data_IF_244612602070
#
_entry.id   IF_244612602070
#
_cell.length_a   1.000
_cell.length_b   1.000
_cell.length_c   1.000
_cell.angle_alpha   90.00
_cell.angle_beta   90.00
_cell.angle_gamma   90.00
#
_symmetry.space_group_name_H-M   'P 1'
#
loop_
_entity.id
_entity.type
_entity.pdbx_description
1 polymer ?
#
# COMPACT_ATOMS: atom_id res chain seq x y z
N UNK A 1 -19.88 -24.46 11.63
CA UNK A 1 -19.63 -23.15 11.34
C UNK A 1 -18.51 -22.36 12.13
N UNK A 2 -17.56 -22.22 12.20
CA UNK A 2 -17.11 -21.26 12.82
C UNK A 2 -17.25 -19.97 12.52
N UNK A 3 -17.96 -19.19 13.96
CA UNK A 3 -17.20 -17.73 13.90
C UNK A 3 -16.26 -17.26 12.95
N UNK A 4 -16.51 -16.45 11.77
CA UNK A 4 -16.13 -15.69 11.25
C UNK A 4 -15.19 -14.77 12.22
N UNK A 5 -14.11 -14.04 12.49
CA UNK A 5 -13.94 -13.52 13.02
C UNK A 5 -14.01 -11.97 12.60
N UNK A 6 -14.50 -10.66 13.18
CA UNK A 6 -14.47 -9.41 12.30
C UNK A 6 -13.40 -8.71 11.50
N UNK A 7 -11.81 -9.13 12.15
CA UNK A 7 -10.42 -9.21 11.78
C UNK A 7 -10.62 -9.96 10.49
N UNK A 8 -10.87 -11.20 10.08
CA UNK A 8 -10.87 -11.93 8.93
C UNK A 8 -11.29 -11.58 7.72
N UNK A 9 -12.53 -11.08 8.01
CA UNK A 9 -13.43 -10.34 7.04
C UNK A 9 -12.80 -8.74 6.63
N UNK A 10 -12.21 -8.26 7.30
CA UNK A 10 -11.66 -6.76 7.69
C UNK A 10 -10.50 -7.12 6.64
N UNK A 11 -9.48 -8.24 6.77
CA UNK A 11 -8.50 -8.72 5.89
C UNK A 11 -8.53 -9.18 4.67
N UNK A 12 -9.99 -9.99 4.25
CA UNK A 12 -10.76 -10.28 3.07
C UNK A 12 -11.21 -9.77 2.41
N UNK A 13 -11.81 -8.57 2.75
CA UNK A 13 -11.95 -6.83 2.03
C UNK A 13 -10.90 -6.57 1.35
N UNK A 14 -10.02 -5.88 2.66
CA UNK A 14 -8.55 -4.90 2.25
C UNK A 14 -7.40 -6.20 1.49
N UNK A 15 -7.94 -7.66 0.97
CA UNK A 15 -6.73 -8.49 0.61
C UNK A 15 -6.03 -7.97 -0.78
N UNK A 16 -5.18 -8.03 -1.02
CA UNK A 16 -3.93 -7.23 -2.20
C UNK A 16 -4.74 -8.37 -3.46
N UNK A 17 -4.56 -7.51 -4.70
CA UNK A 17 -4.21 -8.32 -6.03
C UNK A 17 -2.68 -8.37 -6.18
N UNK A 18 -2.14 -9.39 -6.60
CA UNK A 18 -1.16 -9.95 -6.76
C UNK A 18 -0.71 -9.79 -8.12
N UNK A 19 0.72 -9.30 -8.89
CA UNK A 19 0.87 -9.70 -9.81
C UNK A 19 2.07 -10.05 -10.25
N UNK A 20 2.64 -11.06 -10.23
CA UNK A 20 4.10 -12.03 -10.51
C UNK A 20 4.45 -11.88 -11.96
N UNK A 21 5.51 -11.50 -12.17
CA UNK A 21 6.61 -11.63 -13.58
C UNK A 21 6.18 -12.84 -14.30
N UNK A 22 5.94 -12.56 -15.83
CA UNK A 22 6.11 -14.14 -16.43
C UNK A 22 7.00 -15.16 -16.24
N UNK A 23 6.98 -16.30 -15.93
CA UNK A 23 8.50 -16.76 -16.06
C UNK A 23 8.55 -17.37 -14.65
N UNK A 24 7.98 -16.71 -13.59
CA UNK A 24 8.14 -17.09 -12.13
C UNK A 24 7.86 -18.09 -11.94
N UNK A 25 8.75 -19.34 -11.17
CA UNK A 25 8.63 -20.09 -10.54
C UNK A 25 7.91 -20.00 -8.77
N UNK A 26 6.67 -19.87 -8.77
CA UNK A 26 6.31 -19.20 -7.79
C UNK A 26 6.15 -20.85 -6.51
N UNK A 27 7.16 -20.75 -6.28
CA UNK A 27 6.91 -22.06 -4.92
C UNK A 27 6.35 -21.41 -3.65
N UNK A 28 5.45 -20.75 -2.62
CA UNK A 28 5.15 -20.64 -1.95
C UNK A 28 4.58 -21.32 -1.12
N UNK A 29 5.27 -21.38 -0.06
CA UNK A 29 5.22 -22.46 1.19
C UNK A 29 3.72 -22.32 2.02
N UNK A 30 2.73 -23.60 1.41
CA UNK A 30 1.95 -24.17 2.61
C UNK A 30 2.50 -24.21 4.21
N UNK A 31 2.93 -23.14 5.06
CA UNK A 31 3.07 -23.51 6.33
C UNK A 31 1.42 -24.31 7.20
N UNK A 32 1.38 -25.60 6.87
CA UNK A 32 0.43 -26.36 7.89
C UNK A 32 1.12 -26.68 9.19
N UNK A 33 0.26 -27.03 10.07
CA UNK A 33 0.37 -26.79 11.82
C UNK A 33 1.42 -28.39 12.19
N UNK A 34 2.58 -28.61 11.19
CA UNK A 34 3.75 -28.90 11.47
C UNK A 34 5.21 -27.97 11.73
N UNK A 35 5.83 -28.42 13.20
CA UNK A 35 6.62 -27.84 13.59
C UNK A 35 7.85 -27.38 12.76
N UNK A 36 7.93 -28.48 11.96
CA UNK A 36 8.25 -28.40 10.35
C UNK A 36 8.02 -28.23 9.51
N UNK A 37 8.44 -27.16 8.97
CA UNK A 37 7.35 -27.00 7.77
C UNK A 37 7.38 -27.70 6.38
N UNK A 38 6.59 -28.15 6.21
CA UNK A 38 6.34 -29.24 4.94
C UNK A 38 6.21 -28.07 3.74
N UNK A 39 7.17 -28.15 2.97
CA UNK A 39 6.68 -27.71 1.59
C UNK A 39 5.97 -28.11 0.71
N UNK A 40 4.89 -27.40 0.52
CA UNK A 40 3.96 -27.56 -0.36
C UNK A 40 4.16 -27.79 -1.79
N UNK A 41 4.62 -27.94 -2.34
CA UNK A 41 5.24 -27.41 -4.13
C UNK A 41 4.36 -27.06 -4.39
N UNK A 42 3.91 -25.59 -5.14
CA UNK A 42 3.38 -24.94 -5.97
C UNK A 42 3.75 -25.57 -7.67
N UNK A 43 2.66 -26.12 -7.73
CA UNK A 43 3.48 -27.08 -9.37
C UNK A 43 1.87 -28.21 -9.73
N UNK A 44 1.32 -27.84 -11.33
CA UNK A 44 1.89 -26.58 -11.68
C UNK A 44 0.60 -25.99 -12.13
N UNK A 45 0.08 -25.53 -11.03
CA UNK A 45 -1.04 -24.55 -10.36
C UNK A 45 -0.86 -23.98 -9.47
N UNK A 46 -0.74 -22.48 -9.93
CA UNK A 46 -0.69 -21.38 -8.67
C UNK A 46 -2.02 -20.81 -7.92
N UNK A 47 -2.15 -20.79 -6.93
CA UNK A 47 -3.23 -20.53 -5.49
C UNK A 47 -2.51 -20.14 -4.15
N UNK A 48 -1.84 -18.60 -4.15
CA UNK A 48 -0.91 -18.53 -3.31
C UNK A 48 -1.92 -18.11 -1.99
N UNK A 49 -0.71 -19.52 -0.91
CA UNK A 49 -1.22 -18.66 0.62
C UNK A 49 -0.67 -17.67 0.97
N UNK A 50 -1.55 -16.78 1.33
CA UNK A 50 -1.19 -15.46 2.17
C UNK A 50 -1.79 -15.45 3.77
N UNK A 51 -0.57 -15.75 4.33
CA UNK A 51 -0.57 -15.18 5.66
C UNK A 51 -1.29 -14.14 5.97
N UNK A 52 -1.57 -13.57 6.92
CA UNK A 52 -2.22 -12.33 7.12
C UNK A 52 -2.12 -12.49 8.93
N UNK A 53 -1.96 -11.06 9.34
CA UNK A 53 -2.55 -10.81 11.21
C UNK A 53 -2.78 -9.32 10.95
N UNK A 54 -3.99 -9.06 11.42
CA UNK A 54 -4.77 -7.62 12.41
C UNK A 54 -4.46 -7.45 13.05
N UNK A 55 -3.86 -6.01 13.69
CA UNK A 55 -3.49 -5.26 14.49
C UNK A 55 -4.80 -3.96 14.86
N UNK A 56 -5.19 -4.38 16.08
CA UNK A 56 -5.94 -3.19 16.35
C UNK A 56 -4.82 -1.81 16.88
N UNK A 57 -4.50 -1.17 16.48
CA UNK A 57 -3.96 -0.09 16.75
C UNK A 57 -4.63 1.34 17.72
N UNK A 58 -5.89 0.87 18.31
CA UNK A 58 -6.70 2.39 19.33
C UNK A 58 -7.43 2.51 18.48
N UNK A 59 -8.18 3.51 19.09
CA UNK A 59 -9.43 4.17 18.71
C UNK A 59 -8.58 6.22 19.31
N UNK A 60 -9.44 6.97 18.41
CA UNK A 60 -9.43 7.98 18.17
C UNK A 60 -10.04 8.99 17.78
N UNK A 61 -11.00 9.89 18.67
CA UNK A 61 -12.60 10.36 18.36
C UNK A 61 -13.52 9.08 18.27
N UNK A 62 -14.05 9.70 16.86
CA UNK A 62 -14.69 8.52 16.35
C UNK A 62 -14.25 7.56 15.13
N UNK A 63 -13.06 7.30 15.46
CA UNK A 63 -12.42 6.35 14.40
C UNK A 63 -11.52 5.45 15.38
N UNK A 64 -11.49 4.01 14.80
CA UNK A 64 -10.47 3.11 15.16
C UNK A 64 -9.86 2.53 13.91
N UNK A 65 -8.34 2.27 14.10
CA UNK A 65 -7.56 1.59 13.19
C UNK A 65 -7.31 0.43 13.09
N UNK A 66 -6.99 -0.53 12.45
CA UNK A 66 -6.17 -1.49 12.12
C UNK A 66 -5.04 -1.72 11.12
N UNK A 67 -3.67 -2.26 11.66
CA UNK A 67 -2.86 -2.71 10.54
C UNK A 67 -3.31 -4.09 10.58
N UNK A 68 -3.22 -4.37 9.11
CA UNK A 68 -3.63 -5.88 8.23
C UNK A 68 -2.06 -5.74 7.76
N UNK A 69 -2.01 -6.75 8.26
CA UNK A 69 -0.08 -7.17 7.54
C UNK A 69 -0.67 -8.56 6.80
N UNK A 70 0.02 -8.84 5.07
CA UNK A 70 -0.17 -9.66 4.44
C UNK A 70 1.34 -10.06 4.33
N UNK A 71 1.04 -11.37 3.82
CA UNK A 71 2.70 -12.06 4.48
C UNK A 71 2.78 -13.43 3.36
N UNK A 72 4.07 -13.30 2.23
CA UNK A 72 3.95 -14.15 1.13
C UNK A 72 5.38 -15.46 1.76
N UNK A 73 5.73 -16.34 1.52
CA UNK A 73 6.38 -17.10 2.20
C UNK A 73 6.97 -18.11 0.81
N UNK A 74 8.25 -17.55 0.25
CA UNK A 74 8.81 -18.15 -1.01
C UNK A 74 9.74 -19.64 -0.03
N UNK A 75 9.47 -20.47 -1.40
CA UNK A 75 10.38 -21.77 -1.27
C UNK A 75 11.04 -21.32 -2.33
N UNK A 76 12.69 -20.94 -2.39
CA UNK A 76 13.77 -21.03 -3.31
C UNK A 76 13.54 -19.33 -3.56
N UNK A 77 14.26 -18.38 -2.75
CA UNK A 77 14.47 -17.24 -3.80
C UNK A 77 15.68 -17.46 -4.53
N UNK A 78 15.68 -17.44 -5.94
CA UNK A 78 16.71 -17.60 -6.94
C UNK A 78 17.12 -16.19 -7.09
N UNK A 79 17.17 -15.53 -6.65
CA UNK A 79 17.62 -14.00 -6.77
C UNK A 79 18.31 -13.83 -7.65
N UNK A 80 17.66 -14.11 -9.02
CA UNK A 80 17.51 -13.59 -10.30
C UNK A 80 19.14 -13.93 -11.07
N UNK A 81 19.70 -13.15 -10.28
CA UNK A 81 21.03 -12.65 -10.94
C UNK A 81 22.03 -12.94 -9.81
N UNK A 82 21.81 -12.20 -8.85
CA UNK A 82 22.34 -12.49 -6.89
C UNK A 82 22.16 -13.75 -6.68
N UNK A 83 21.12 -14.32 -7.25
CA UNK A 83 21.22 -15.29 -6.50
C UNK A 83 22.15 -16.68 -7.02
N UNK A 84 23.23 -16.24 -7.90
CA UNK A 84 24.55 -17.13 -7.68
C UNK A 84 25.55 -17.23 -6.53
N UNK A 85 24.91 -15.73 -6.14
CA UNK A 85 25.85 -14.90 -5.02
C UNK A 85 25.82 -15.49 -3.51
N UNK A 86 24.00 -14.95 -3.37
CA UNK A 86 23.48 -15.59 -2.31
C UNK A 86 22.11 -15.76 -2.21
N UNK A 87 21.43 -16.90 -3.33
CA UNK A 87 20.29 -18.02 -3.01
C UNK A 87 19.99 -18.59 -1.92
N UNK A 88 19.39 -18.38 -1.46
CA UNK A 88 18.46 -18.73 -0.08
C UNK A 88 16.88 -19.37 -0.58
N UNK A 89 17.17 -20.44 0.49
CA UNK A 89 16.21 -21.84 0.74
C UNK A 89 14.91 -20.91 0.74
N UNK A 90 14.77 -20.19 1.62
CA UNK A 90 12.91 -19.61 2.14
C UNK A 90 13.57 -17.99 1.86
N UNK A 91 12.22 -17.17 1.53
CA UNK A 91 12.24 -15.86 1.57
C UNK A 91 10.80 -15.63 2.17
N UNK A 92 10.56 -13.90 2.89
CA UNK A 92 9.28 -13.56 3.33
C UNK A 92 8.84 -12.33 2.60
N UNK A 93 7.80 -12.41 2.12
CA UNK A 93 7.48 -10.98 1.56
C UNK A 93 6.20 -10.37 2.42
N UNK A 94 6.46 -8.91 2.77
CA UNK A 94 5.55 -8.06 3.42
C UNK A 94 4.68 -6.97 2.67
N UNK A 95 3.63 -7.00 2.44
CA UNK A 95 2.13 -5.92 2.53
C UNK A 95 1.77 -5.97 3.80
N UNK A 96 2.04 -4.24 3.82
CA UNK A 96 0.53 -3.84 4.68
C UNK A 96 -0.39 -3.03 4.46
N UNK A 97 -1.42 -3.05 5.12
CA UNK A 97 -2.44 -1.87 5.06
C UNK A 97 -2.57 -0.88 6.43
N UNK A 98 -2.76 -0.12 6.30
CA UNK A 98 -3.49 0.52 7.31
C UNK A 98 -4.92 0.83 6.78
N UNK A 99 -5.95 0.74 7.75
CA UNK A 99 -7.26 0.86 7.88
C UNK A 99 -8.03 1.20 8.50
N UNK A 100 -9.27 2.21 7.83
CA UNK A 100 -9.75 2.90 9.55
C UNK A 100 -11.36 3.16 8.92
N UNK A 101 -12.20 2.95 10.34
CA UNK A 101 -13.82 3.42 10.55
C UNK A 101 -14.06 3.33 11.50
N UNK A 102 -15.36 3.51 11.74
CA UNK A 102 -16.17 4.35 13.19
C UNK A 102 -15.65 3.10 14.33
N UNK A 103 -15.56 3.77 14.82
CA UNK A 103 -15.57 2.98 16.49
C UNK A 103 -17.04 2.28 16.79
N UNK A 104 -16.54 1.27 17.37
CA UNK A 104 -17.22 0.11 17.60
C UNK A 104 -18.81 -0.40 17.05
N UNK A 105 -18.20 -0.33 15.29
CA UNK A 105 -18.90 -1.11 14.55
C UNK A 105 -17.85 -2.46 14.22
N UNK A 106 -18.65 -3.39 13.67
CA UNK A 106 -18.20 -4.55 13.13
C UNK A 106 -18.20 -4.94 12.01
N UNK A 107 -18.54 -3.61 11.04
CA UNK A 107 -18.91 -4.17 10.02
C UNK A 107 -17.86 -3.20 8.66
N UNK A 108 -16.93 -4.52 8.35
CA UNK A 108 -15.82 -4.42 7.01
C UNK A 108 -16.09 -3.47 6.47
N UNK A 109 -17.55 -3.31 6.24
CA UNK A 109 -17.59 -2.54 4.58
C UNK A 109 -17.75 -0.75 5.35
N UNK A 110 -17.59 -0.33 6.78
CA UNK A 110 -17.30 0.64 7.17
C UNK A 110 -15.92 1.20 7.33
N UNK A 111 -15.29 0.38 7.01
CA UNK A 111 -13.86 1.03 7.00
C UNK A 111 -13.46 1.33 5.18
N UNK A 112 -12.00 1.88 5.41
CA UNK A 112 -11.29 1.97 4.03
C UNK A 112 -10.17 2.36 4.26
N UNK A 113 -9.31 2.19 3.16
CA UNK A 113 -7.92 2.00 3.13
C UNK A 113 -7.43 3.95 3.28
N UNK A 114 -6.25 3.65 4.54
CA UNK A 114 -5.59 4.97 3.98
C UNK A 114 -4.34 4.99 4.12
N UNK A 115 -3.82 3.84 3.96
CA UNK A 115 -2.05 4.00 3.21
C UNK A 115 -1.66 2.21 3.17
N UNK A 116 -0.60 1.91 2.21
CA UNK A 116 -0.52 0.66 2.01
C UNK A 116 1.08 0.83 2.26
N UNK A 117 1.76 -0.43 2.95
CA UNK A 117 3.27 -0.34 2.94
C UNK A 117 3.58 -1.69 2.17
N UNK A 118 4.26 -1.61 0.91
CA UNK A 118 5.35 -2.30 0.30
C UNK A 118 6.71 -2.92 0.82
N UNK A 119 6.74 -4.41 1.30
CA UNK A 119 8.54 -4.55 1.78
C UNK A 119 9.39 -4.83 0.27
N UNK A 120 9.18 -3.84 -0.18
CA UNK A 120 10.96 -4.35 -1.06
C UNK A 120 12.42 -3.67 -0.87
N UNK A 121 12.67 -5.07 -0.02
CA UNK A 121 13.65 -5.29 0.55
C UNK A 121 13.92 -4.46 1.88
N UNK A 122 12.78 -4.93 2.69
CA UNK A 122 13.06 -4.29 3.85
C UNK A 122 14.08 -4.95 4.67
N UNK A 123 14.86 -3.48 5.30
CA UNK A 123 15.71 -4.05 6.16
C UNK A 123 17.03 -4.31 5.56
N UNK A 124 17.41 -4.22 4.41
CA UNK A 124 18.85 -4.33 3.48
C UNK A 124 18.89 -3.19 2.73
N UNK A 125 19.94 -2.54 3.89
CA UNK A 125 20.68 -1.13 3.53
C UNK A 125 20.58 -0.50 2.32
N UNK A 126 21.19 -1.12 0.94
CA UNK A 126 21.90 -0.59 0.10
C UNK A 126 20.62 -0.98 -1.26
N UNK A 127 19.77 -1.66 -0.64
CA UNK A 127 19.11 -1.89 -1.57
C UNK A 127 17.35 -1.81 -1.15
N UNK A 128 17.15 -1.41 0.15
CA UNK A 128 15.92 -0.71 0.52
C UNK A 128 15.09 0.29 -0.09
N UNK A 129 14.19 -0.37 -1.08
CA UNK A 129 13.03 0.16 -1.83
C UNK A 129 11.61 0.65 -1.18
N UNK A 130 11.63 -0.03 0.32
CA UNK A 130 10.11 -0.40 1.00
C UNK A 130 9.66 1.14 1.28
N UNK A 131 8.38 1.43 0.64
CA UNK A 131 7.95 2.39 0.90
C UNK A 131 6.51 2.51 1.60
N UNK A 132 5.62 3.52 1.96
CA UNK A 132 4.32 4.09 1.87
C UNK A 132 4.47 4.39 1.28
N UNK A 133 2.78 4.22 0.70
CA UNK A 133 1.42 4.73 -0.30
C UNK A 133 0.40 4.93 -0.16
N UNK A 134 0.52 6.19 -0.49
CA UNK A 134 -1.18 6.78 0.36
C UNK A 134 -2.16 5.97 -0.05
N UNK A 135 -2.98 5.60 0.41
CA UNK A 135 -4.54 5.21 -0.46
C UNK A 135 -5.91 5.24 0.43
N UNK A 136 -6.10 6.71 0.61
CA UNK A 136 -7.06 7.52 1.10
C UNK A 136 -8.38 7.04 0.49
N UNK A 137 -9.08 6.70 1.03
CA UNK A 137 -10.69 6.48 0.56
C UNK A 137 -11.12 5.50 -0.53
N UNK A 138 -9.81 4.50 -0.22
CA UNK A 138 -10.16 3.16 -1.58
C UNK A 138 -10.70 2.21 -0.02
N UNK A 139 -12.32 1.33 -0.92
CA UNK A 139 -13.23 0.43 -0.26
C UNK A 139 -12.55 -1.08 -0.81
N UNK A 140 -11.14 -1.26 -1.34
CA UNK A 140 -10.89 -2.75 -1.61
C UNK A 140 -9.32 -2.64 -1.33
N UNK A 141 -8.45 -4.10 -1.58
CA UNK A 141 -7.12 -3.53 -1.54
C UNK A 141 -5.96 -3.39 -2.27
N UNK A 142 -4.51 -2.98 -2.13
CA UNK A 142 -3.90 -3.26 -3.23
C UNK A 142 -3.40 -3.82 -4.05
N UNK A 143 -2.61 -3.09 -5.28
CA UNK A 143 -2.07 -3.95 -6.45
C UNK A 143 -0.61 -4.32 -5.75
N UNK A 144 0.24 -5.45 -5.96
CA UNK A 144 1.26 -5.92 -5.44
C UNK A 144 1.68 -6.40 -6.41
N UNK A 145 2.73 -6.30 -7.25
CA UNK A 145 3.51 -6.39 -8.17
C UNK A 145 4.94 -6.97 -7.36
N UNK A 146 5.37 -8.04 -8.27
CA UNK A 146 6.36 -9.44 -7.49
C UNK A 146 6.93 -9.80 -8.43
N UNK A 147 8.24 -9.43 -8.82
CA UNK A 147 9.70 -9.19 -9.54
C UNK A 147 10.68 -10.30 -10.35
N UNK A 148 10.76 -10.54 -11.40
CA UNK A 148 11.03 -12.08 -11.27
C UNK A 148 12.68 -12.03 -10.98
N UNK A 149 13.03 -12.85 -10.48
CA UNK A 149 14.62 -13.35 -9.56
C UNK A 149 14.62 -12.43 -8.08
N UNK A 150 13.91 -11.47 -7.84
CA UNK A 150 13.79 -11.69 -6.39
C UNK A 150 12.76 -10.67 -5.62
N UNK A 151 12.17 -11.65 -4.66
CA UNK A 151 10.50 -11.81 -4.26
C UNK A 151 10.34 -10.39 -3.40
N UNK A 152 10.06 -9.40 -3.83
CA UNK A 152 10.03 -8.43 -2.74
C UNK A 152 8.42 -7.95 -3.23
N UNK A 153 7.98 -7.04 -2.59
CA UNK A 153 6.72 -6.45 -2.75
C UNK A 153 7.06 -4.64 -3.33
N UNK A 154 6.27 -4.79 -4.35
CA UNK A 154 6.24 -3.27 -5.08
C UNK A 154 4.97 -2.80 -5.32
N UNK A 155 4.52 -0.96 -5.23
CA UNK A 155 3.33 -1.06 -5.51
C UNK A 155 2.98 -0.44 -6.87
N UNK A 156 4.22 -0.71 -7.54
CA UNK A 156 3.96 -0.21 -9.05
C UNK A 156 5.17 -1.29 -9.83
N UNK A 157 4.83 -1.86 -11.03
CA UNK A 157 6.16 -2.51 -11.80
C UNK A 157 7.58 -2.08 -11.98
N UNK A 158 8.31 -2.68 -11.70
CA UNK A 158 9.70 -2.56 -10.76
C UNK A 158 10.57 -2.07 -11.98
N UNK A 159 10.03 -1.96 -13.23
CA UNK A 159 10.97 -2.29 -14.44
C UNK A 159 11.93 -0.69 -14.03
N UNK A 160 13.10 -1.32 -14.09
CA UNK A 160 14.51 -0.31 -13.73
C UNK A 160 14.80 -0.22 -12.04
N UNK A 161 13.93 -0.73 -11.23
CA UNK A 161 14.26 -0.05 -9.96
C UNK A 161 15.54 -0.87 -9.86
N UNK A 162 15.96 -1.89 -10.16
CA UNK A 162 17.33 -1.97 -9.79
C UNK A 162 17.83 -2.77 -11.72
N UNK A 163 19.02 -2.72 -11.84
CA UNK A 163 19.53 -3.08 -13.14
C UNK A 163 19.88 -4.89 -13.18
N UNK A 164 19.08 -5.52 -11.97
CA UNK A 164 19.09 -7.03 -12.18
C UNK A 164 18.13 -7.59 -11.62
N UNK A 165 16.71 -6.74 -11.61
CA UNK A 165 15.07 -7.19 -11.35
C UNK A 165 14.22 -6.81 -12.74
N UNK A 166 14.36 -7.96 -13.38
CA UNK A 166 13.20 -7.60 -14.22
C UNK A 166 11.83 -8.47 -14.31
N UNK A 167 11.13 -7.23 -13.80
CA UNK A 167 9.49 -7.62 -14.92
C UNK A 167 9.28 -7.66 -15.80
N UNK A 168 8.65 -8.99 -16.22
CA UNK A 168 8.51 -9.43 -17.65
C UNK A 168 6.71 -9.69 -17.74
N UNK A 169 6.06 -8.97 -18.69
CA UNK A 169 4.53 -8.73 -19.04
C UNK A 169 4.92 -9.81 -20.06
N UNK A 170 3.93 -10.54 -20.10
CA UNK A 170 2.41 -10.30 -19.40
C UNK A 170 2.36 -11.29 -17.96
N UNK A 171 2.54 -10.12 -16.84
CA UNK A 171 2.60 -11.11 -15.50
C UNK A 171 1.36 -12.25 -15.34
N UNK A 172 1.64 -13.13 -14.46
CA UNK A 172 0.23 -13.72 -13.66
C UNK A 172 -0.72 -12.82 -12.65
N UNK A 173 -1.67 -12.69 -12.95
CA UNK A 173 -2.34 -12.16 -11.62
C UNK A 173 -3.24 -12.81 -10.77
N UNK A 174 -3.64 -12.57 -9.83
CA UNK A 174 -4.43 -13.66 -9.00
C UNK A 174 -5.01 -12.31 -7.96
N UNK A 175 -6.44 -12.65 -7.90
CA UNK A 175 -7.07 -11.74 -7.40
C UNK A 175 -7.63 -12.26 -5.79
N UNK A 176 -8.33 -11.31 -4.85
CA UNK A 176 -8.49 -12.02 -3.57
C UNK A 176 -9.26 -13.44 -3.09
N UNK A 177 -9.98 -13.73 -4.24
CA UNK A 177 -10.84 -14.98 -4.40
C UNK A 177 -10.30 -15.59 -5.00
N UNK A 178 -9.33 -15.86 -5.82
CA UNK A 178 -8.42 -16.83 -6.04
C UNK A 178 -6.98 -17.63 -5.52
N UNK A 179 -7.03 -16.52 -3.83
CA UNK A 179 -6.04 -17.45 -3.41
C UNK A 179 -6.49 -17.56 -1.92
N UNK A 180 -5.66 -18.44 -1.07
CA UNK A 180 -5.92 -18.31 0.27
C UNK A 180 -5.86 -17.98 1.24
N UNK A 181 -6.71 -17.33 2.33
CA UNK A 181 -5.82 -16.18 3.03
C UNK A 181 -6.32 -17.17 4.52
N UNK A 182 -4.65 -17.15 5.30
CA UNK A 182 -4.69 -17.63 6.50
C UNK A 182 -4.81 -16.48 7.45
N UNK A 183 -5.41 -16.49 8.55
CA UNK A 183 -4.93 -15.94 10.06
C UNK A 183 -3.94 -16.44 10.55
N UNK A 184 -3.12 -15.84 11.02
CA UNK A 184 -1.50 -16.25 11.80
C UNK A 184 -1.60 -15.75 13.21
N UNK A 185 -3.11 -14.76 13.25
CA UNK A 185 -2.49 -14.17 14.88
C UNK A 185 -1.32 -13.15 14.98
N UNK A 186 -1.21 -13.28 16.02
CA UNK A 186 -0.06 -11.75 16.03
C UNK A 186 1.27 -12.36 16.85
N UNK A 187 2.01 -12.36 16.87
CA UNK A 187 3.51 -12.61 17.54
C UNK A 187 3.48 -12.43 19.67
N UNK A 188 2.12 -11.94 19.77
CA UNK A 188 1.61 -11.53 21.08
C UNK A 188 0.69 -12.68 21.80
N UNK A 189 -0.11 -12.96 20.40
CA UNK A 189 -1.56 -14.15 20.40
C UNK A 189 -1.26 -14.74 19.33
N UNK A 190 -0.48 -15.62 18.80
CA UNK A 190 -0.62 -16.27 17.97
C UNK A 190 -2.06 -17.68 17.74
N UNK A 191 -2.12 -17.75 16.33
CA UNK A 191 -3.47 -19.08 17.21
C UNK A 191 -2.60 -20.33 17.29
N UNK A 192 -3.34 -21.13 17.48
CA UNK A 192 -2.39 -22.44 18.34
C UNK A 192 -2.07 -23.34 17.18
N UNK A 193 -2.03 -23.46 15.80
CA UNK A 193 -1.98 -23.50 14.68
C UNK A 193 -1.00 -23.12 13.64
N UNK A 194 -0.57 -21.97 14.35
CA UNK A 194 1.28 -21.24 13.63
C UNK A 194 2.26 -21.10 14.95
N UNK A 195 2.56 -22.25 15.21
CA UNK A 195 3.87 -22.51 15.95
C UNK A 195 4.61 -21.91 16.06
N UNK A 196 5.10 -21.71 14.74
CA UNK A 196 6.52 -21.09 14.31
C UNK A 196 6.74 -19.80 14.07
N UNK A 197 5.13 -18.71 14.50
CA UNK A 197 5.06 -17.47 14.66
C UNK A 197 5.47 -17.02 15.86
N UNK A 198 6.12 -17.76 17.10
CA UNK A 198 6.53 -17.26 18.22
C UNK A 198 7.99 -17.91 18.73
N UNK A 199 8.69 -18.42 17.69
CA UNK A 199 9.88 -18.84 17.67
C UNK A 199 10.91 -17.57 17.33
N UNK A 200 12.04 -17.47 17.89
CA UNK A 200 12.91 -16.19 18.19
C UNK A 200 14.20 -16.56 16.85
N UNK A 201 14.52 -18.09 16.74
CA UNK A 201 15.39 -18.28 16.01
C UNK A 201 14.70 -18.37 14.60
N UNK A 202 15.73 -18.01 13.55
CA UNK A 202 15.54 -18.02 12.33
C UNK A 202 15.26 -19.40 11.49
N UNK A 203 14.32 -19.17 10.72
CA UNK A 203 13.00 -20.27 10.20
C UNK A 203 13.96 -20.81 8.80
N UNK A 204 13.89 -22.52 8.67
CA UNK A 204 14.59 -22.89 7.89
C UNK A 204 15.86 -22.98 7.74
N UNK A 205 16.40 -23.76 7.36
CA UNK A 205 17.84 -24.54 7.06
C UNK A 205 19.30 -22.90 7.51
N UNK A 206 18.85 -22.16 6.42
CA UNK A 206 19.48 -21.03 6.13
C UNK A 206 18.77 -19.58 7.15
N UNK A 207 18.48 -20.25 8.25
CA UNK A 207 17.50 -19.27 9.69
C UNK A 207 17.20 -17.68 8.97
N UNK A 208 16.38 -17.60 7.87
CA UNK A 208 15.64 -16.68 7.43
C UNK A 208 14.86 -15.51 8.16
N UNK A 209 15.18 -14.43 8.16
CA UNK A 209 14.35 -13.75 9.03
C UNK A 209 12.99 -14.15 9.66
N UNK A 210 13.35 -14.24 10.78
CA UNK A 210 11.82 -14.99 11.50
C UNK A 210 10.56 -14.41 11.20
N UNK A 211 9.42 -14.94 10.94
CA UNK A 211 8.38 -13.98 10.63
C UNK A 211 7.70 -13.36 11.67
N UNK A 212 7.80 -13.60 13.30
CA UNK A 212 8.02 -13.46 14.06
C UNK A 212 8.44 -11.60 14.28
N UNK A 213 9.26 -11.59 13.65
CA UNK A 213 10.07 -10.21 13.64
C UNK A 213 9.30 -9.33 12.97
N UNK A 214 8.97 -9.83 11.55
CA UNK A 214 7.68 -9.22 11.05
C UNK A 214 6.37 -8.74 11.27
N UNK A 215 6.20 -9.67 12.07
CA UNK A 215 4.86 -9.66 13.14
C UNK A 215 4.72 -8.68 14.62
N UNK A 216 5.98 -8.90 15.00
CA UNK A 216 6.47 -8.20 16.02
C UNK A 216 6.23 -6.66 15.73
N UNK A 217 6.94 -6.29 14.39
CA UNK A 217 7.10 -4.98 14.04
C UNK A 217 6.06 -3.89 13.31
N UNK A 218 5.18 -3.16 14.23
CA UNK A 218 4.33 -2.22 14.47
C UNK A 218 4.67 -1.39 13.15
N UNK A 219 3.94 -1.46 11.97
CA UNK A 219 4.42 -0.52 11.03
C UNK A 219 3.95 0.83 11.77
N UNK A 220 2.58 1.39 11.57
CA UNK A 220 1.73 2.02 11.95
C UNK A 220 2.05 2.58 14.06
N UNK A 221 2.19 3.45 14.32
CA UNK A 221 2.14 4.10 15.89
C UNK A 221 0.83 4.60 15.62
N UNK A 222 0.26 4.68 17.28
CA UNK A 222 -1.12 5.74 17.23
C UNK A 222 -0.80 7.18 16.77
N UNK A 223 0.29 7.60 16.88
CA UNK A 223 0.85 9.07 16.70
C UNK A 223 0.90 9.59 15.20
N UNK A 224 1.14 8.18 14.57
CA UNK A 224 1.74 8.03 12.48
C UNK A 224 -0.58 8.45 12.35
N UNK A 225 -0.81 7.54 12.71
CA UNK A 225 -2.29 7.64 12.24
C UNK A 225 -3.15 8.73 12.40
N UNK A 226 -2.96 9.27 13.76
CA UNK A 226 -3.64 10.34 14.28
C UNK A 226 -3.12 11.61 13.18
N UNK A 227 -2.05 11.36 12.76
CA UNK A 227 -1.41 12.51 11.99
C UNK A 227 -1.64 12.46 10.36
N UNK A 228 -2.42 11.52 9.98
CA UNK A 228 -3.18 11.14 8.65
C UNK A 228 -4.51 12.34 9.28
N UNK A 229 -4.66 13.05 8.19
CA UNK A 229 -5.66 14.10 8.14
C UNK A 229 -6.80 13.41 7.98
N UNK A 230 -7.76 13.16 8.22
CA UNK A 230 -9.45 12.61 7.87
C UNK A 230 -9.10 13.28 6.16
N UNK A 231 -9.44 12.64 5.16
CA UNK A 231 -9.98 12.91 3.78
C UNK A 231 -11.22 14.03 4.00
N UNK A 232 -10.33 15.11 4.71
CA UNK A 232 -11.50 16.27 4.63
C UNK A 232 -12.29 16.54 3.38
N UNK A 233 -12.22 15.38 2.38
CA UNK A 233 -13.15 15.25 1.38
C UNK A 233 -14.65 15.34 1.55
N UNK A 234 -15.19 16.26 2.39
CA UNK A 234 -16.40 16.51 2.18
C UNK A 234 -17.42 17.13 1.10
N UNK A 235 -18.60 16.89 1.46
CA UNK A 235 -19.60 16.89 0.34
C UNK A 235 -19.39 18.37 -0.63
N UNK A 236 -18.50 18.88 0.02
CA UNK A 236 -18.50 20.35 -0.42
C UNK A 236 -17.14 20.26 -1.39
N UNK A 237 -16.04 19.12 -1.45
CA UNK A 237 -15.42 19.39 -1.57
C UNK A 237 -15.51 18.71 -2.72
N UNK A 238 -16.56 17.58 -3.15
CA UNK A 238 -16.88 16.33 -4.07
C UNK A 238 -17.74 18.03 -5.31
N UNK A 239 -18.41 18.58 -4.68
CA UNK A 239 -19.17 19.45 -5.53
C UNK A 239 -18.53 20.44 -5.82
N UNK A 240 -17.81 21.20 -5.30
CA UNK A 240 -16.64 21.40 -6.22
C UNK A 240 -16.18 21.03 -7.17
N UNK A 241 -15.63 19.69 -7.31
CA UNK A 241 -14.23 18.63 -8.06
C UNK A 241 -15.18 18.51 -9.03
N UNK A 242 -17.25 18.23 -8.32
CA UNK A 242 -17.69 17.73 -9.85
C UNK A 242 -17.92 19.00 -10.58
N UNK A 243 -18.38 20.19 -10.26
CA UNK A 243 -18.38 21.87 -10.87
C UNK A 243 -17.08 21.80 -11.65
N UNK A 244 -16.10 21.92 -11.27
CA UNK A 244 -14.77 22.12 -11.97
C UNK A 244 -14.28 21.45 -13.38
N UNK A 245 -15.06 19.85 -13.02
CA UNK A 245 -14.61 19.01 -13.89
C UNK A 245 -15.62 18.78 -15.10
N UNK A 246 -17.37 19.46 -14.86
CA UNK A 246 -18.41 19.18 -15.71
C UNK A 246 -19.28 18.86 -15.41
N UNK A 247 -19.55 18.35 -13.91
CA UNK A 247 -20.10 17.14 -14.04
C UNK A 247 -21.65 17.74 -12.87
N UNK A 248 -22.36 17.34 -12.55
CA UNK A 248 -23.66 17.96 -11.64
C UNK A 248 -22.94 17.91 -10.71
N UNK A 249 -23.10 18.71 -9.56
CA UNK A 249 -22.33 18.73 -8.13
C UNK A 249 -23.63 18.39 -7.10
N UNK A 250 -23.66 16.95 -6.78
CA UNK A 250 -24.45 16.29 -6.24
C UNK A 250 -23.83 16.04 -4.98
N UNK A 251 -22.47 16.24 -4.31
CA UNK A 251 -21.90 16.02 -3.63
C UNK A 251 -21.60 14.20 -3.10
N UNK A 252 -21.99 13.54 -4.10
CA UNK A 252 -21.77 12.24 -4.26
C UNK A 252 -20.79 11.54 -4.89
N UNK A 253 -20.26 10.27 -4.33
CA UNK A 253 -19.03 10.36 -5.55
C UNK A 253 -20.03 9.16 -6.43
N UNK A 254 -20.05 9.46 -7.47
CA UNK A 254 -20.99 8.12 -8.37
C UNK A 254 -19.87 8.22 -9.36
N UNK A 255 -20.21 7.12 -10.10
CA UNK A 255 -18.96 6.17 -11.01
C UNK A 255 -18.42 7.24 -12.25
N UNK A 256 -19.13 8.45 -12.31
CA UNK A 256 -18.48 9.33 -13.26
C UNK A 256 -17.71 10.05 -12.90
N UNK A 257 -17.52 10.80 -11.67
CA UNK A 257 -16.60 11.20 -10.78
C UNK A 257 -15.54 10.51 -10.46
N UNK A 258 -15.96 9.38 -9.84
CA UNK A 258 -14.58 8.39 -9.65
C UNK A 258 -13.51 8.40 -10.51
N UNK A 259 -14.47 8.17 -12.13
CA UNK A 259 -13.46 8.03 -13.47
C UNK A 259 -12.73 9.29 -13.38
N UNK A 260 -13.20 10.22 -13.17
CA UNK A 260 -12.22 11.85 -13.79
C UNK A 260 -11.45 11.97 -12.22
N UNK A 261 -11.94 11.85 -10.63
CA UNK A 261 -10.58 11.34 -9.90
C UNK A 261 -9.56 10.96 -10.27
N UNK A 262 -9.89 9.70 -10.44
CA UNK A 262 -8.49 8.67 -10.54
C UNK A 262 -7.31 9.27 -11.62
N UNK A 263 -7.40 10.30 -12.30
CA UNK A 263 -6.60 10.89 -13.12
C UNK A 263 -6.23 12.44 -12.68
N UNK A 264 -6.42 12.79 -11.61
CA UNK A 264 -6.47 14.18 -10.86
C UNK A 264 -5.21 13.61 -9.58
N UNK A 265 -4.63 14.55 -9.18
CA UNK A 265 -3.85 14.12 -8.01
C UNK A 265 -5.04 14.45 -7.06
N UNK A 266 -4.58 13.35 -6.16
CA UNK A 266 -5.56 13.64 -4.37
C UNK A 266 -5.48 14.63 -4.07
N UNK A 267 -3.88 15.21 -3.41
CA UNK A 267 -4.03 16.41 -2.80
C UNK A 267 -4.83 17.93 -3.89
N UNK A 268 -4.68 17.78 -4.99
CA UNK A 268 -5.52 18.68 -5.84
C UNK A 268 -7.12 18.83 -5.32
N UNK A 269 -7.48 17.63 -5.03
CA UNK A 269 -9.03 17.70 -4.48
C UNK A 269 -9.23 17.94 -3.34
N UNK A 270 -8.52 17.87 -2.44
CA UNK A 270 -8.10 18.01 -0.89
C UNK A 270 -8.37 19.23 -0.70
N UNK A 271 -7.48 20.19 -1.38
CA UNK A 271 -7.23 21.61 -1.45
C UNK A 271 -8.21 22.66 -2.85
N UNK A 272 -9.39 21.95 -2.95
CA UNK A 272 -10.09 22.18 -3.90
C UNK A 272 -10.51 23.88 -3.62
N UNK A 273 -11.57 23.54 -2.46
CA UNK A 273 -11.67 24.83 -1.67
C UNK A 273 -10.73 26.06 -1.72
N UNK A 274 -9.42 26.17 -2.02
CA UNK A 274 -8.52 27.23 -1.73
C UNK A 274 -7.95 27.53 -3.62
N UNK A 275 -8.24 26.99 -4.46
CA UNK A 275 -8.03 26.73 -6.12
C UNK A 275 -9.31 27.49 -6.37
N UNK A 276 -9.33 28.48 -7.46
CA UNK A 276 -10.26 28.58 -8.56
C UNK A 276 -10.44 27.27 -9.46
N UNK A 277 -11.30 27.37 -10.23
CA UNK A 277 -11.82 26.57 -11.53
C UNK A 277 -10.80 26.59 -12.51
N UNK A 278 -10.02 27.80 -12.95
CA UNK A 278 -9.13 27.87 -13.65
C UNK A 278 -7.75 27.52 -13.23
N UNK A 279 -7.19 27.43 -11.66
CA UNK A 279 -6.24 27.19 -11.64
C UNK A 279 -5.79 25.74 -11.46
N UNK A 280 -6.86 25.23 -10.87
CA UNK A 280 -7.35 23.80 -10.81
C UNK A 280 -7.38 22.76 -11.85
N UNK A 281 -7.66 23.61 -13.35
CA UNK A 281 -7.83 23.02 -14.66
C UNK A 281 -6.47 22.97 -15.20
N UNK A 282 -5.31 24.41 -14.53
CA UNK A 282 -3.98 24.25 -15.36
C UNK A 282 -2.56 23.28 -14.23
N UNK A 283 -3.30 23.04 -13.01
CA UNK A 283 -2.48 22.13 -12.28
C UNK A 283 -2.64 20.46 -12.53
N UNK A 284 -4.50 20.39 -12.98
CA UNK A 284 -4.53 19.19 -13.25
C UNK A 284 -4.13 18.78 -14.60
N UNK A 285 -4.13 19.33 -16.04
CA UNK A 285 -3.06 19.22 -17.04
C UNK A 285 -1.86 19.62 -17.45
N UNK A 286 -0.94 19.98 -16.24
CA UNK A 286 0.37 19.95 -15.96
C UNK A 286 0.94 18.76 -15.70
N UNK A 287 1.85 18.44 -15.82
CA UNK A 287 2.55 17.24 -15.70
C UNK A 287 3.09 16.79 -14.26
N UNK A 288 2.72 17.75 -13.37
CA UNK A 288 3.44 17.77 -11.84
C UNK A 288 2.64 16.56 -11.24
N UNK A 289 3.40 15.75 -11.28
CA UNK A 289 3.22 14.65 -9.94
C UNK A 289 4.52 14.45 -9.13
N UNK A 290 4.29 14.66 -7.93
CA UNK A 290 5.35 14.38 -7.10
C UNK A 290 4.92 15.23 -5.40
N UNK A 291 5.90 16.22 -4.84
CA UNK A 291 6.02 16.48 -3.96
C UNK A 291 6.61 17.96 -3.92
N UNK A 292 6.67 18.26 -2.26
CA UNK A 292 7.34 19.59 -1.50
C UNK A 292 8.79 20.58 -2.31
N UNK A 293 7.96 21.10 -3.12
CA UNK A 293 7.88 22.09 -3.45
C UNK A 293 7.18 23.20 -2.19
N UNK A 294 7.60 23.70 -1.77
CA UNK A 294 6.41 25.13 -0.93
C UNK A 294 6.60 26.03 -1.50
N UNK A 295 5.66 26.10 -2.70
CA UNK A 295 5.52 27.58 -3.05
C UNK A 295 4.83 28.49 -2.28
N UNK A 296 5.64 29.58 -1.27
CA UNK A 296 4.91 30.88 -1.11
C UNK A 296 4.53 31.80 -1.88
N UNK A 297 2.84 32.00 -2.27
CA UNK A 297 2.71 32.53 -3.20
C UNK A 297 2.01 33.91 -2.21
N UNK A 298 3.35 34.91 -2.57
CA UNK A 298 3.12 36.24 -1.63
C UNK A 298 1.64 36.84 -3.13
N UNK A 299 0.63 37.11 -2.59
CA UNK A 299 -0.45 36.90 -3.36
C UNK A 299 -0.62 37.77 -4.73
N UNK A 300 0.86 37.84 -4.99
CA UNK A 300 0.65 38.89 -6.38
C UNK A 300 1.29 38.15 -7.38
N UNK A 301 1.78 36.63 -7.64
CA UNK A 301 2.15 36.49 -8.50
C UNK A 301 1.28 35.76 -9.49
N UNK A 302 1.53 36.20 -10.79
CA UNK A 302 0.93 35.79 -12.13
C UNK A 302 1.53 34.62 -12.37
N UNK A 303 0.64 33.87 -13.46
CA UNK A 303 0.61 32.52 -14.20
C UNK A 303 2.25 31.73 -14.34
N UNK A 304 2.85 33.19 -15.03
CA UNK A 304 3.73 32.61 -16.15
C UNK A 304 5.37 32.86 -14.83
N UNK A 305 4.97 33.79 -14.05
CA UNK A 305 6.00 33.88 -13.42
C UNK A 305 5.61 32.66 -11.99
N UNK A 306 4.90 31.91 -11.85
CA UNK A 306 4.70 30.76 -11.06
C UNK A 306 5.53 29.17 -11.90
N UNK A 307 5.45 29.70 -13.24
CA UNK A 307 5.82 28.53 -13.93
C UNK A 307 7.95 29.19 -14.05
N UNK A 308 7.89 30.14 -14.38
CA UNK A 308 9.15 30.22 -14.61
C UNK A 308 9.82 30.42 -12.34
N UNK A 309 9.33 30.35 -11.81
CA UNK A 309 10.03 30.02 -10.52
C UNK A 309 9.92 28.56 -9.68
N UNK A 310 9.28 27.79 -10.50
CA UNK A 310 9.42 26.11 -10.46
C UNK A 310 10.65 26.37 -11.26
N UNK A 311 10.75 26.62 -12.62
CA UNK A 311 12.11 25.82 -13.21
C UNK A 311 13.30 26.26 -13.12
N UNK A 312 13.56 27.77 -12.67
CA UNK A 312 14.58 28.08 -12.01
C UNK A 312 15.27 27.70 -11.18
N UNK A 313 14.18 27.27 -9.71
CA UNK A 313 14.92 27.44 -8.39
C UNK A 313 14.78 25.91 -7.95
N UNK A 314 14.02 24.95 -8.94
CA UNK A 314 14.26 23.18 -8.89
C UNK A 314 13.87 22.82 -10.32
N UNK A 315 15.01 22.44 -11.16
CA UNK A 315 14.91 22.11 -12.76
C UNK A 315 14.49 20.61 -12.29
N UNK A 316 13.25 20.53 -12.70
CA UNK A 316 12.78 19.12 -12.58
C UNK A 316 11.97 18.58 -11.54
N UNK A 317 11.20 20.02 -11.07
CA UNK A 317 10.38 19.56 -9.38
C UNK A 317 9.01 19.68 -9.97
N UNK A 318 8.01 18.72 -9.26
CA UNK A 318 6.98 17.31 -9.69
C UNK A 318 5.78 18.00 -8.69
N UNK A 319 5.83 18.85 -7.66
CA UNK A 319 4.74 19.44 -6.84
C UNK A 319 4.98 20.77 -5.86
N UNK A 320 3.89 21.47 -6.09
CA UNK A 320 3.41 22.68 -5.29
C UNK A 320 2.47 22.46 -4.57
N UNK A 321 3.12 22.80 -3.21
CA UNK A 321 1.98 23.62 -2.06
C UNK A 321 1.98 24.90 -2.03
N UNK A 322 0.73 25.61 -2.00
CA UNK A 322 0.11 27.01 -1.90
C UNK A 322 0.20 27.45 -0.40
N UNK A 323 1.02 28.46 -0.33
CA UNK A 323 0.69 29.33 1.34
C UNK A 323 0.25 31.13 0.92
N UNK A 324 -0.96 31.24 1.70
CA UNK A 324 -1.38 32.54 1.60
C UNK A 324 -1.15 33.25 3.35
N UNK A 325 0.32 34.19 2.45
CA UNK A 325 0.65 35.23 3.97
C UNK A 325 -0.78 36.06 3.71
N UNK A 326 -1.40 36.39 5.05
CA UNK A 326 -1.75 38.16 5.26
C UNK A 326 -0.31 39.03 5.37
N UNK A 327 -0.56 40.04 4.29
CA UNK A 327 0.48 40.83 4.62
C UNK A 327 -0.04 41.89 5.80
N UNK A 328 1.14 42.04 6.82
CA UNK A 328 1.00 43.35 7.51
C UNK A 328 1.24 44.87 6.98
#
# INVERSE_FOLDING_TARGET
MSIIKFTDNLARRFAPTFIASEGERCYLTELRKEENPRIARAYPVWNPHVYFSALNLGSHRDRTAYEINYLTIWDWDTGGILGKISGHQWDTERTAVLVMGPVNTEDPEEFSMHEAYYAAHEGVSLVDKSRYVPCIGRDCGVTVYWSHGKHASYAENPQGIIGFERFRSPGIRTEPDEYTLVDVGTLKSPLPETPWVVYPEGWGCDRITPVCKKLGTRLWKRSSWEKIREPSLTEAHIQLFQQYQGLEPTGKVDRKTFSKAKHVDPHLIENITQLSEEEFKVLSASRVRGNDIDLIVKSDLSVSQIEKVAEERAPGAVRARIKKFAAE
#
